data_IF_967457808875
#
_entry.id   IF_967457808875
#
_cell.length_a   1.000
_cell.length_b   1.000
_cell.length_c   1.000
_cell.angle_alpha   90.00
_cell.angle_beta   90.00
_cell.angle_gamma   90.00
#
_symmetry.space_group_name_H-M   'P 1'
#
loop_
_entity.id
_entity.type
_entity.pdbx_description
1 polymer ?
#
# COMPACT_ATOMS: atom_id res chain seq x y z
N UNK A 1 12.07 -16.23 28.12
CA UNK A 1 11.68 -16.05 27.13
C UNK A 1 10.24 -15.57 26.42
N UNK A 2 9.82 -14.12 26.98
CA UNK A 2 8.43 -13.42 27.04
C UNK A 2 7.85 -12.99 25.92
N UNK A 3 7.12 -14.20 25.38
CA UNK A 3 6.25 -14.65 24.45
C UNK A 3 5.29 -13.06 24.06
N UNK A 4 5.55 -12.30 23.63
CA UNK A 4 4.80 -10.62 23.61
C UNK A 4 3.34 -11.10 22.45
N UNK A 5 2.52 -12.09 22.55
CA UNK A 5 1.56 -12.18 21.77
C UNK A 5 0.59 -10.76 22.24
N UNK A 6 0.74 -9.64 22.08
CA UNK A 6 0.35 -8.61 22.19
C UNK A 6 0.98 -6.92 21.18
N UNK A 7 1.70 -6.63 20.76
CA UNK A 7 2.33 -5.87 19.94
C UNK A 7 1.14 -4.91 19.33
N UNK A 8 0.98 -4.21 19.04
CA UNK A 8 0.16 -3.39 17.83
C UNK A 8 0.76 -3.38 16.79
N UNK A 9 -0.70 -4.66 16.34
CA UNK A 9 -0.55 -5.58 15.10
C UNK A 9 -0.99 -3.97 14.03
N UNK A 10 -0.37 -3.11 13.28
CA UNK A 10 -0.67 -2.73 12.00
C UNK A 10 -1.48 -3.58 11.06
N UNK A 11 -2.93 -3.44 11.00
CA UNK A 11 -3.53 -3.79 10.23
C UNK A 11 -3.09 -3.42 8.46
N UNK A 12 -2.00 -3.52 7.73
CA UNK A 12 -1.92 -3.43 6.89
C UNK A 12 -3.16 -4.06 5.47
N UNK A 13 -3.34 -2.54 4.58
CA UNK A 13 -3.99 -2.85 3.65
C UNK A 13 -3.44 -4.23 2.64
N UNK A 14 -4.48 -4.94 1.57
CA UNK A 14 -3.93 -5.37 0.81
C UNK A 14 -2.67 -4.83 -0.25
N UNK A 15 -1.44 -5.80 0.02
CA UNK A 15 -0.08 -4.48 -1.36
C UNK A 15 -0.98 -5.33 -2.33
N UNK A 16 -1.10 -4.81 -3.30
CA UNK A 16 -0.76 -5.44 -4.63
C UNK A 16 0.19 -5.17 -5.70
N UNK A 17 0.90 -6.13 -6.44
CA UNK A 17 2.14 -6.48 -7.15
C UNK A 17 1.41 -6.50 -8.57
N UNK A 18 1.18 -5.72 -9.25
CA UNK A 18 0.79 -5.73 -10.66
C UNK A 18 2.00 -5.71 -11.55
N UNK A 19 2.26 -7.19 -11.94
CA UNK A 19 3.60 -6.80 -13.32
C UNK A 19 2.08 -7.01 -14.81
N UNK A 20 2.11 -5.62 -15.19
CA UNK A 20 1.65 -5.55 -16.24
C UNK A 20 2.17 -4.63 -17.21
N UNK A 21 2.46 -4.11 -18.89
CA UNK A 21 3.62 -3.46 -19.42
C UNK A 21 2.73 -2.12 -19.51
N UNK A 22 1.75 -1.54 -19.50
CA UNK A 22 1.28 -1.05 -19.21
C UNK A 22 0.58 -0.36 -17.52
N UNK A 23 1.02 0.17 -16.59
CA UNK A 23 0.08 0.10 -15.82
C UNK A 23 -0.26 1.32 -15.68
N UNK A 24 -2.27 1.37 -15.92
CA UNK A 24 -2.52 2.95 -15.39
C UNK A 24 -3.42 3.41 -14.37
N UNK A 25 -2.92 2.66 -13.02
CA UNK A 25 -3.29 2.58 -11.73
C UNK A 25 -2.74 4.59 -11.37
N UNK A 26 -3.45 4.78 -10.77
CA UNK A 26 -2.83 6.62 -10.05
C UNK A 26 -3.13 6.36 -8.44
N UNK A 27 -1.78 6.95 -7.95
CA UNK A 27 -2.30 7.28 -6.27
C UNK A 27 -3.27 8.22 -6.52
N UNK A 28 -3.97 7.97 -5.35
CA UNK A 28 -4.76 9.10 -4.89
C UNK A 28 -4.65 10.24 -4.52
N UNK A 29 -3.16 10.12 -3.84
CA UNK A 29 -2.84 11.64 -3.14
C UNK A 29 -1.50 12.15 -3.89
N UNK A 30 -0.84 11.30 -4.43
CA UNK A 30 0.06 12.19 -5.77
C UNK A 30 -0.14 12.05 -6.95
N UNK A 31 -1.21 11.17 -7.56
CA UNK A 31 -1.55 11.04 -9.02
C UNK A 31 -0.74 10.45 -9.80
N UNK A 32 0.55 10.04 -9.05
CA UNK A 32 1.43 8.95 -9.89
C UNK A 32 1.35 7.89 -9.94
N UNK A 33 1.81 7.52 -11.19
CA UNK A 33 1.30 5.94 -11.22
C UNK A 33 2.82 5.24 -10.14
N UNK A 34 1.92 4.27 -9.15
CA UNK A 34 2.42 3.54 -8.76
C UNK A 34 4.28 2.65 -8.42
N UNK A 35 4.59 2.72 -8.54
CA UNK A 35 5.91 2.17 -8.80
C UNK A 35 6.21 0.97 -7.83
N UNK A 36 6.15 -0.59 -8.19
CA UNK A 36 6.69 -1.39 -7.08
C UNK A 36 5.45 -1.91 -6.69
N UNK A 37 5.56 -1.95 -5.16
CA UNK A 37 4.00 -2.78 -4.30
C UNK A 37 3.10 -0.92 -3.69
N UNK A 38 1.91 -1.70 -3.81
CA UNK A 38 1.09 -0.13 -3.61
C UNK A 38 -0.07 -1.01 -3.14
N UNK A 39 -1.03 -0.09 -2.23
CA UNK A 39 -1.94 -0.37 -1.43
C UNK A 39 -3.21 -0.47 -2.63
N UNK A 40 -4.03 -1.23 -2.35
CA UNK A 40 -5.33 -0.79 -3.27
C UNK A 40 -6.76 -1.54 -1.85
N UNK A 41 -7.50 -0.50 -1.63
CA UNK A 41 -8.84 -0.64 -1.16
C UNK A 41 -9.79 -0.17 -2.12
N UNK A 42 -10.86 -1.19 -2.29
CA UNK A 42 -11.88 -1.00 -2.76
C UNK A 42 -11.47 -0.40 -4.53
N UNK A 43 -11.86 0.97 -4.95
CA UNK A 43 -11.58 1.34 -6.36
C UNK A 43 -10.33 2.82 -5.63
N UNK A 44 -9.67 2.68 -4.46
CA UNK A 44 -8.28 3.60 -4.03
C UNK A 44 -7.45 2.84 -4.88
N UNK A 45 -6.02 3.87 -4.54
CA UNK A 45 -4.79 3.14 -5.08
C UNK A 45 -4.12 4.04 -4.55
N UNK A 46 -3.52 4.05 -3.35
CA UNK A 46 -2.16 4.58 -2.42
C UNK A 46 -0.68 3.91 -2.63
N UNK A 47 -0.40 4.28 -3.12
CA UNK A 47 1.50 3.89 -3.23
C UNK A 47 2.26 3.65 -2.04
N UNK A 48 3.23 3.12 -1.77
CA UNK A 48 3.88 2.42 -0.90
C UNK A 48 4.29 4.10 0.19
N UNK A 49 5.36 4.87 -0.71
CA UNK A 49 5.24 5.89 -0.20
C UNK A 49 4.03 7.17 0.82
N UNK A 50 3.28 7.11 -0.19
CA UNK A 50 1.91 7.94 0.03
C UNK A 50 1.31 7.60 1.63
N UNK A 51 0.83 5.85 1.46
CA UNK A 51 0.76 5.45 2.68
C UNK A 51 1.44 5.68 4.01
N UNK A 52 2.98 5.48 3.65
CA UNK A 52 4.04 5.53 5.21
C UNK A 52 3.90 7.19 5.69
N UNK A 53 3.76 7.74 4.40
CA UNK A 53 3.59 9.49 4.78
C UNK A 53 2.62 9.81 5.89
N UNK A 54 1.09 9.33 5.19
CA UNK A 54 0.10 9.78 5.97
C UNK A 54 -0.60 9.02 6.94
N UNK A 55 0.06 7.42 7.25
CA UNK A 55 -0.58 6.69 8.04
C UNK A 55 0.56 5.77 8.72
#
# INVERSE_FOLDING_TARGET
MLHNFGGRTKLVPLVKTKCMPLNTDKCLICLQTPVGDYYQYRKEILCATCYNFNW
#
